data_IF_803322150591
#
_entry.id   IF_803322150591
#
_cell.length_a   1.000
_cell.length_b   1.000
_cell.length_c   1.000
_cell.angle_alpha   90.00
_cell.angle_beta   90.00
_cell.angle_gamma   90.00
#
_symmetry.space_group_name_H-M   'P 1'
#
loop_
_entity.id
_entity.type
_entity.pdbx_description
1 polymer ?
#
# COMPACT_ATOMS: atom_id res chain seq x y z
N UNK A 1 -22.62 73.81 0.95
CA UNK A 1 -21.53 72.64 1.71
C UNK A 1 -22.23 71.69 0.90
N UNK A 2 -21.19 71.06 0.44
CA UNK A 2 -21.32 69.63 -0.53
C UNK A 2 -20.85 68.81 0.49
N UNK A 3 -21.26 67.83 0.66
CA UNK A 3 -20.93 66.31 1.52
C UNK A 3 -19.79 65.44 0.64
N UNK A 4 -18.90 64.65 1.54
CA UNK A 4 -18.14 63.83 0.64
C UNK A 4 -18.62 62.18 0.56
N UNK A 5 -18.55 61.99 -0.49
CA UNK A 5 -19.42 60.55 -1.13
C UNK A 5 -18.09 60.10 -0.46
N UNK A 6 -18.98 58.87 0.02
CA UNK A 6 -17.76 57.70 0.85
C UNK A 6 -18.03 56.69 -0.26
N UNK A 7 -16.32 56.19 -0.57
CA UNK A 7 -16.15 54.96 -1.88
C UNK A 7 -16.64 53.87 -1.06
N UNK A 8 -17.10 52.83 -1.88
CA UNK A 8 -17.63 51.51 -0.90
C UNK A 8 -16.02 50.67 -0.66
N UNK A 9 -16.31 50.02 0.43
CA UNK A 9 -15.50 49.07 1.04
C UNK A 9 -15.59 47.89 0.15
N UNK A 10 -14.09 47.53 -0.33
CA UNK A 10 -13.44 46.28 -2.01
C UNK A 10 -13.56 45.43 -0.20
N UNK A 11 -14.35 43.88 -0.43
CA UNK A 11 -14.27 43.20 0.08
C UNK A 11 -12.67 42.64 0.40
N UNK A 12 -11.93 42.38 1.65
CA UNK A 12 -10.74 41.59 1.76
C UNK A 12 -10.90 40.25 1.40
N UNK A 13 -10.10 40.40 0.40
CA UNK A 13 -9.75 38.66 -0.35
C UNK A 13 -9.20 37.97 1.02
N UNK A 14 -10.11 37.12 1.05
CA UNK A 14 -9.79 35.88 2.46
C UNK A 14 -8.47 35.65 1.41
N UNK A 15 -7.18 35.11 2.29
CA UNK A 15 -5.92 34.73 2.39
C UNK A 15 -6.31 33.26 2.76
N UNK A 16 -6.76 32.50 1.59
CA UNK A 16 -7.03 31.17 1.74
C UNK A 16 -5.70 30.80 2.86
N UNK A 17 -6.21 30.04 3.94
CA UNK A 17 -5.34 29.38 5.32
C UNK A 17 -4.50 28.63 4.62
N UNK A 18 -2.96 28.91 4.13
CA UNK A 18 -1.76 27.29 3.43
C UNK A 18 -2.41 26.37 4.24
N UNK A 19 -2.95 25.40 3.46
CA UNK A 19 -2.73 23.94 4.64
C UNK A 19 -1.36 23.20 4.15
N UNK A 20 -0.55 23.05 4.93
CA UNK A 20 0.76 22.57 4.44
C UNK A 20 0.64 21.20 4.68
N UNK A 21 0.14 20.62 5.34
CA UNK A 21 -0.61 19.18 5.36
C UNK A 21 -1.06 18.24 4.48
N UNK A 22 -1.92 19.49 4.17
CA UNK A 22 -2.73 19.26 2.73
C UNK A 22 -1.77 19.34 1.42
N UNK A 23 -0.78 20.37 1.27
CA UNK A 23 -0.20 20.45 0.42
C UNK A 23 1.03 19.05 0.43
N UNK A 24 1.88 18.54 1.85
CA UNK A 24 2.71 17.86 1.87
C UNK A 24 2.15 16.24 1.50
N UNK A 25 0.60 16.18 1.51
CA UNK A 25 -0.29 14.95 0.94
C UNK A 25 -0.34 15.00 -0.50
N UNK A 26 -0.90 16.35 -0.98
CA UNK A 26 -0.97 16.25 -2.46
C UNK A 26 0.55 16.32 -2.98
N UNK A 27 1.71 16.36 -3.01
CA UNK A 27 2.97 16.19 -3.29
C UNK A 27 3.11 14.71 -3.56
N UNK A 28 2.67 14.17 -2.17
CA UNK A 28 3.29 12.53 -1.98
C UNK A 28 2.14 11.37 -2.99
N UNK A 29 0.62 12.16 -3.60
CA UNK A 29 0.15 11.16 -3.90
C UNK A 29 0.90 11.70 -5.50
N UNK A 30 1.09 12.97 -6.13
CA UNK A 30 1.73 12.83 -7.14
C UNK A 30 2.91 12.00 -7.31
N UNK A 31 3.82 11.95 -6.30
CA UNK A 31 4.85 11.24 -6.38
C UNK A 31 4.84 10.09 -6.55
N UNK A 32 3.73 9.24 -5.71
CA UNK A 32 3.47 8.17 -6.08
C UNK A 32 2.91 8.08 -6.96
N UNK A 33 2.21 8.13 -8.38
CA UNK A 33 2.18 8.10 -9.51
C UNK A 33 3.32 8.34 -10.29
N UNK A 34 4.00 9.43 -10.27
CA UNK A 34 5.30 9.50 -10.87
C UNK A 34 6.18 8.73 -10.61
N UNK A 35 6.54 8.03 -9.64
CA UNK A 35 7.58 6.93 -9.38
C UNK A 35 6.76 6.33 -9.87
N UNK A 36 5.54 5.74 -9.45
CA UNK A 36 5.16 4.06 -9.94
C UNK A 36 4.78 4.08 -11.30
N UNK A 37 5.83 4.93 -12.38
CA UNK A 37 5.34 4.99 -13.50
C UNK A 37 6.93 4.69 -13.88
N UNK A 38 7.88 6.19 -13.59
CA UNK A 38 8.94 5.34 -14.05
C UNK A 38 9.93 5.64 -13.14
N UNK A 39 10.10 4.63 -12.21
CA UNK A 39 10.81 4.31 -11.14
C UNK A 39 11.55 5.89 -10.56
N UNK A 40 12.61 5.49 -9.60
CA UNK A 40 13.38 6.53 -8.81
C UNK A 40 14.33 7.72 -9.92
N UNK A 41 14.80 6.27 -10.90
CA UNK A 41 15.79 7.24 -11.76
C UNK A 41 15.24 8.08 -12.97
N UNK A 42 14.19 7.22 -13.83
CA UNK A 42 12.87 8.19 -14.41
C UNK A 42 12.08 9.51 -14.46
N UNK A 43 12.04 9.37 -12.69
CA UNK A 43 10.59 10.25 -12.49
C UNK A 43 11.29 11.82 -12.29
N UNK A 44 10.50 12.61 -12.75
CA UNK A 44 10.64 13.88 -12.20
C UNK A 44 9.77 15.03 -12.02
N UNK A 45 10.82 15.66 -10.24
CA UNK A 45 10.01 16.27 -9.41
C UNK A 45 9.28 17.65 -10.27
N UNK A 46 9.62 18.15 -11.66
CA UNK A 46 9.10 19.14 -12.16
C UNK A 46 7.20 18.66 -12.71
N UNK A 47 7.48 17.21 -13.19
CA UNK A 47 6.22 16.47 -13.66
C UNK A 47 5.29 16.79 -12.28
N UNK A 48 5.85 16.17 -11.03
CA UNK A 48 4.82 16.23 -9.87
C UNK A 48 4.76 17.92 -9.42
N UNK A 49 5.78 18.99 -9.39
CA UNK A 49 5.57 20.29 -9.21
C UNK A 49 4.37 21.37 -10.27
N UNK A 50 4.20 20.30 -11.50
CA UNK A 50 3.24 20.82 -12.17
C UNK A 50 1.59 20.40 -11.96
N UNK A 51 1.81 18.77 -11.46
CA UNK A 51 0.87 18.57 -11.09
C UNK A 51 -0.13 18.90 -10.21
N UNK A 52 0.98 19.17 -8.63
CA UNK A 52 0.04 19.80 -8.10
C UNK A 52 0.19 21.00 -7.55
N UNK A 53 0.46 21.75 -8.69
CA UNK A 53 0.30 23.48 -9.11
C UNK A 53 1.35 24.09 -7.57
N UNK A 54 2.70 23.27 -7.61
CA UNK A 54 3.39 23.96 -6.84
C UNK A 54 4.63 24.02 -7.57
N UNK A 55 5.57 24.61 -6.45
CA UNK A 55 6.84 24.59 -7.51
C UNK A 55 8.16 23.85 -6.59
N UNK A 56 8.95 23.33 -7.50
CA UNK A 56 10.22 22.70 -6.99
C UNK A 56 10.79 22.91 -5.99
N UNK A 57 10.89 23.97 -5.55
CA UNK A 57 11.35 24.66 -4.72
C UNK A 57 10.65 24.25 -3.33
N UNK A 58 9.44 24.15 -3.43
CA UNK A 58 8.16 23.89 -2.29
C UNK A 58 8.32 22.29 -2.08
N UNK A 59 8.96 21.63 -3.05
CA UNK A 59 8.57 20.17 -3.18
C UNK A 59 10.12 20.01 -2.38
N UNK A 60 11.61 20.48 -2.45
CA UNK A 60 12.31 20.36 -1.85
C UNK A 60 12.66 21.09 -0.41
N UNK A 61 11.52 22.31 -0.19
CA UNK A 61 11.31 22.19 1.49
C UNK A 61 10.49 21.65 2.18
N UNK A 62 9.85 20.63 1.52
CA UNK A 62 9.36 19.08 2.33
C UNK A 62 9.99 17.82 2.43
N UNK A 63 10.75 18.10 1.34
CA UNK A 63 11.23 16.25 1.31
C UNK A 63 12.64 16.22 1.10
N UNK A 64 13.61 17.59 0.38
CA UNK A 64 14.92 17.76 0.76
C UNK A 64 15.70 17.76 -0.89
N UNK A 65 14.92 16.05 -1.22
CA UNK A 65 15.95 15.59 -2.28
C UNK A 65 14.98 14.97 -2.93
N UNK A 66 14.71 14.35 -4.10
CA UNK A 66 14.07 13.03 -4.56
C UNK A 66 14.16 11.81 -4.70
N UNK A 67 14.92 11.49 -3.89
CA UNK A 67 15.35 10.23 -3.36
C UNK A 67 14.53 10.24 -1.64
N UNK A 68 14.70 11.55 -1.21
CA UNK A 68 13.89 11.15 0.12
C UNK A 68 12.35 11.65 0.11
N UNK A 69 12.07 12.01 -0.83
CA UNK A 69 10.65 11.94 -1.83
C UNK A 69 10.29 10.50 -2.17
N UNK A 70 11.28 10.11 -2.56
CA UNK A 70 10.96 8.81 -3.18
C UNK A 70 10.68 7.91 -2.11
N UNK A 71 11.11 7.47 -0.97
CA UNK A 71 11.37 6.80 0.51
C UNK A 71 10.40 7.67 1.03
N UNK A 72 9.48 8.89 1.23
CA UNK A 72 8.48 9.34 1.40
C UNK A 72 7.29 8.55 0.73
N UNK A 73 7.22 8.26 -0.54
CA UNK A 73 6.43 7.99 -1.44
C UNK A 73 6.32 6.29 -1.20
N UNK A 74 7.43 5.37 -0.79
CA UNK A 74 6.79 4.40 -0.48
C UNK A 74 6.86 3.77 0.94
N UNK A 75 7.23 4.92 1.86
CA UNK A 75 6.46 4.88 3.45
C UNK A 75 5.17 5.12 3.46
N UNK A 76 4.30 5.80 2.47
CA UNK A 76 2.98 6.36 2.58
C UNK A 76 2.33 5.02 1.88
N UNK A 77 2.55 4.12 0.94
CA UNK A 77 2.53 3.71 0.68
C UNK A 77 2.28 2.12 1.14
N UNK A 78 3.42 1.81 2.10
CA UNK A 78 3.23 1.04 2.83
C UNK A 78 2.13 1.10 4.00
N UNK A 79 1.86 2.27 4.56
CA UNK A 79 1.55 2.74 5.36
C UNK A 79 -0.26 2.28 5.62
N UNK A 80 -0.21 2.94 4.03
CA UNK A 80 -1.52 2.74 3.70
C UNK A 80 -2.43 1.40 3.89
N UNK A 81 -1.52 0.14 3.81
CA UNK A 81 -2.18 -0.82 3.50
C UNK A 81 -2.34 -1.71 4.93
N UNK A 82 -1.17 -0.99 5.45
CA UNK A 82 -1.04 -1.22 7.38
C UNK A 82 -2.22 -0.82 8.35
N UNK A 83 -3.22 0.50 7.47
CA UNK A 83 -4.01 1.19 8.19
C UNK A 83 -5.14 0.09 8.00
N UNK A 84 -5.27 0.04 6.66
CA UNK A 84 -6.53 -0.87 5.87
C UNK A 84 -6.67 -2.44 7.04
N UNK A 85 -5.23 -2.91 7.26
CA UNK A 85 -5.68 -4.12 7.91
C UNK A 85 -5.67 -4.04 9.55
N UNK A 86 -5.51 -2.77 10.18
CA UNK A 86 -5.42 -2.36 11.68
C UNK A 86 -6.98 -2.05 11.68
N UNK A 87 -7.74 -1.78 10.58
CA UNK A 87 -9.11 -1.50 10.73
C UNK A 87 -10.16 -2.46 10.30
N UNK A 88 -9.59 -4.13 10.17
CA UNK A 88 -10.56 -5.17 10.32
C UNK A 88 -10.71 -5.70 11.45
N UNK A 89 -10.51 -5.63 12.69
CA UNK A 89 -10.49 -5.47 14.21
C UNK A 89 -10.31 -7.37 13.99
N UNK A 90 -9.30 -7.81 13.97
CA UNK A 90 -8.94 -9.08 13.34
C UNK A 90 -8.65 -10.10 15.04
N UNK A 91 -8.49 -9.14 15.89
CA UNK A 91 -7.94 -9.90 17.58
C UNK A 91 -9.40 -10.11 17.99
N UNK A 92 -10.66 -9.61 17.43
CA UNK A 92 -11.92 -10.20 18.19
C UNK A 92 -12.43 -11.20 17.37
N UNK A 93 -11.68 -11.50 16.00
CA UNK A 93 -12.42 -12.51 15.62
C UNK A 93 -12.42 -14.04 15.02
N UNK A 94 -13.13 -14.96 14.70
CA UNK A 94 -12.52 -16.16 14.62
C UNK A 94 -11.01 -16.42 14.19
N UNK A 95 -9.91 -17.43 14.58
CA UNK A 95 -8.65 -17.36 13.54
C UNK A 95 -9.09 -17.63 12.54
N UNK A 96 -9.65 -18.65 12.04
CA UNK A 96 -9.94 -19.12 10.69
C UNK A 96 -10.59 -17.62 10.01
N UNK A 97 -11.51 -16.98 10.33
CA UNK A 97 -12.04 -15.70 9.89
C UNK A 97 -11.06 -14.66 9.72
N UNK A 98 -10.35 -14.26 10.93
CA UNK A 98 -9.37 -13.17 10.83
C UNK A 98 -8.35 -13.27 9.58
N UNK A 99 -7.95 -14.68 9.58
CA UNK A 99 -7.20 -15.16 8.25
C UNK A 99 -7.99 -14.70 6.86
N UNK A 100 -8.91 -14.78 6.94
CA UNK A 100 -9.76 -14.82 5.21
C UNK A 100 -9.93 -13.54 5.20
N UNK A 101 -10.74 -12.18 6.10
CA UNK A 101 -9.96 -11.26 6.14
C UNK A 101 -9.26 -10.75 5.85
N UNK A 102 -8.00 -11.17 6.42
CA UNK A 102 -6.88 -10.54 5.90
C UNK A 102 -5.85 -10.62 4.44
N UNK A 103 -6.12 -12.10 4.41
CA UNK A 103 -6.18 -12.54 2.58
C UNK A 103 -7.30 -11.64 1.91
N UNK A 104 -8.37 -11.17 1.90
CA UNK A 104 -8.75 -10.56 1.19
C UNK A 104 -8.64 -8.90 1.18
N UNK A 105 -8.30 -8.16 2.05
CA UNK A 105 -7.93 -7.17 2.50
C UNK A 105 -6.66 -6.78 1.94
N UNK A 106 -5.95 -7.70 1.61
CA UNK A 106 -4.55 -7.58 0.93
C UNK A 106 -4.41 -8.00 -0.29
N UNK A 107 -5.21 -8.72 -0.88
CA UNK A 107 -5.68 -8.94 -2.29
C UNK A 107 -6.33 -7.43 -2.60
N UNK A 108 -7.76 -6.99 -2.02
CA UNK A 108 -8.35 -6.11 -2.84
C UNK A 108 -7.32 -4.37 -2.48
N UNK A 109 -6.29 -4.60 -1.97
CA UNK A 109 -5.79 -2.98 -1.80
C UNK A 109 -4.79 -3.32 -2.64
N UNK A 110 -4.25 -4.59 -3.20
CA UNK A 110 -3.01 -4.76 -4.37
C UNK A 110 -3.82 -4.53 -5.23
N UNK A 111 -4.86 -4.80 -5.99
CA UNK A 111 -5.63 -4.51 -7.07
C UNK A 111 -6.18 -2.80 -7.19
N UNK A 112 -6.85 -2.23 -6.04
CA UNK A 112 -6.79 -0.98 -6.10
C UNK A 112 -5.89 -0.02 -5.86
N UNK A 113 -4.54 -0.27 -5.76
CA UNK A 113 -3.53 0.25 -5.72
C UNK A 113 -2.32 -0.24 -6.69
N UNK A 114 -2.72 -0.41 -7.34
CA UNK A 114 -1.65 -1.01 -8.82
C UNK A 114 -0.12 -0.11 -8.51
N UNK A 115 -0.08 0.86 -8.65
CA UNK A 115 0.81 2.23 -8.20
C UNK A 115 1.79 1.44 -7.05
N UNK A 116 1.47 1.12 -5.94
CA UNK A 116 1.97 0.40 -4.80
C UNK A 116 2.70 -0.99 -5.24
N UNK A 117 2.11 -1.61 -5.75
CA UNK A 117 3.37 -2.62 -6.65
C UNK A 117 3.93 -2.67 -7.47
N UNK A 118 3.77 -1.50 -8.42
CA UNK A 118 4.51 -0.63 -9.54
C UNK A 118 5.91 -0.24 -8.60
N UNK A 119 5.41 0.77 -7.85
CA UNK A 119 7.03 1.18 -6.80
C UNK A 119 7.36 0.10 -6.37
N UNK A 120 7.17 -0.74 -5.86
CA UNK A 120 8.11 -2.14 -5.07
C UNK A 120 9.09 -2.82 -5.94
N UNK A 121 8.05 -3.28 -7.62
CA UNK A 121 8.83 -3.87 -8.66
C UNK A 121 10.17 -2.78 -8.65
N UNK A 122 9.70 -1.53 -9.16
CA UNK A 122 11.20 -0.48 -9.47
C UNK A 122 12.40 -0.76 -8.26
N UNK A 123 11.75 -0.21 -6.77
CA UNK A 123 12.77 -0.62 -5.40
C UNK A 123 13.26 -1.82 -5.76
N UNK A 124 12.97 -2.97 -5.88
CA UNK A 124 13.55 -4.41 -6.15
C UNK A 124 13.94 -4.70 -7.30
N UNK A 125 14.48 -3.72 -8.84
CA UNK A 125 15.60 -3.44 -9.59
C UNK A 125 16.33 -2.78 -9.24
N UNK A 126 16.31 -1.99 -8.63
CA UNK A 126 17.23 -1.25 -8.11
C UNK A 126 18.46 -1.70 -7.02
N UNK A 127 19.62 -1.60 -7.69
CA UNK A 127 20.94 -1.85 -7.13
C UNK A 127 20.81 -1.23 -5.36
N UNK A 128 21.50 -2.14 -4.86
CA UNK A 128 21.05 -2.89 -3.37
C UNK A 128 21.46 -1.11 -2.08
N UNK A 129 21.75 -0.26 -2.86
CA UNK A 129 22.31 1.10 -2.26
C UNK A 129 21.03 1.65 -1.79
N UNK A 130 19.73 1.40 -2.76
CA UNK A 130 18.77 1.83 -3.04
C UNK A 130 17.34 1.51 -1.77
N UNK A 131 17.94 0.17 -1.56
CA UNK A 131 17.13 -0.23 -0.76
C UNK A 131 17.35 0.18 1.24
N UNK A 132 18.56 1.07 1.34
CA UNK A 132 18.69 1.81 2.47
C UNK A 132 18.52 2.72 2.44
N UNK A 133 17.38 2.96 1.41
CA UNK A 133 16.34 4.42 1.71
C UNK A 133 15.13 3.79 2.34
N UNK A 134 14.58 2.61 2.26
CA UNK A 134 13.69 2.11 3.11
C UNK A 134 14.01 2.39 4.48
N UNK A 135 13.38 3.08 5.12
CA UNK A 135 13.29 4.53 6.66
C UNK A 135 12.80 2.61 7.33
N UNK A 136 13.27 2.97 9.08
CA UNK A 136 12.97 2.26 9.76
C UNK A 136 11.54 2.09 10.18
N UNK A 137 10.88 2.60 9.74
CA UNK A 137 9.44 2.84 9.18
C UNK A 137 8.78 1.88 8.12
N UNK A 138 9.47 1.49 7.28
CA UNK A 138 9.09 0.51 6.63
C UNK A 138 9.25 -0.59 7.02
N UNK A 139 10.30 -0.75 7.66
CA UNK A 139 10.50 -1.77 8.56
C UNK A 139 9.83 -2.30 9.52
N UNK A 140 9.58 -1.43 10.41
CA UNK A 140 8.49 -1.22 11.86
C UNK A 140 6.85 -1.49 10.78
N UNK A 141 6.64 -0.99 9.93
CA UNK A 141 5.23 -1.60 8.70
C UNK A 141 4.98 -2.83 8.59
N UNK A 142 5.78 -3.67 8.19
CA UNK A 142 6.26 -4.94 8.04
C UNK A 142 6.57 -5.85 9.34
N UNK A 143 6.97 -5.81 9.98
CA UNK A 143 6.90 -5.82 11.75
C UNK A 143 5.75 -6.11 11.86
N UNK A 144 4.64 -5.10 12.33
CA UNK A 144 3.32 -4.92 12.55
C UNK A 144 2.71 -5.96 11.71
N UNK A 145 2.64 -6.55 10.62
CA UNK A 145 2.04 -6.97 9.32
C UNK A 145 2.49 -9.03 10.30
N UNK A 146 3.45 -9.01 10.17
CA UNK A 146 4.12 -10.47 11.07
C UNK A 146 3.36 -10.49 12.45
N UNK A 147 3.45 -9.73 13.14
CA UNK A 147 2.80 -9.62 14.55
C UNK A 147 1.46 -10.00 14.59
N UNK A 148 0.79 -9.48 13.58
CA UNK A 148 -0.79 -9.90 12.98
C UNK A 148 -1.15 -10.75 12.74
N UNK A 149 -0.17 -11.45 11.95
CA UNK A 149 -0.09 -13.13 11.41
C UNK A 149 -0.08 -13.95 12.65
N UNK A 150 1.02 -13.40 13.57
CA UNK A 150 1.71 -14.34 14.24
C UNK A 150 0.52 -14.53 15.10
N UNK A 151 0.00 -13.53 15.75
CA UNK A 151 -1.51 -13.40 16.61
C UNK A 151 -2.59 -14.94 16.47
N UNK A 152 -2.90 -14.53 15.05
CA UNK A 152 -3.98 -14.91 14.39
C UNK A 152 -3.85 -16.79 14.08
N UNK A 153 -1.87 -16.82 13.98
CA UNK A 153 -1.55 -18.06 14.29
C UNK A 153 -2.10 -18.96 15.13
N UNK A 154 -1.15 -18.25 16.68
CA UNK A 154 -1.12 -18.66 18.12
C UNK A 154 -2.57 -19.33 18.13
N UNK A 155 -3.95 -18.13 18.00
CA UNK A 155 -4.42 -18.27 18.57
C UNK A 155 -5.39 -19.66 18.12
N UNK A 156 -5.30 -19.68 16.77
CA UNK A 156 -6.32 -20.83 15.71
C UNK A 156 -5.05 -22.14 16.31
N UNK A 157 -4.01 -21.78 17.11
CA UNK A 157 -3.19 -23.27 17.35
C UNK A 157 -3.37 -23.60 18.61
N UNK A 158 -3.99 -22.79 19.53
CA UNK A 158 -5.11 -22.73 20.92
C UNK A 158 -5.75 -23.00 20.51
N UNK A 159 -6.92 -23.24 19.26
CA UNK A 159 -8.13 -23.82 18.90
C UNK A 159 -8.01 -24.82 18.20
N UNK A 160 -6.78 -25.48 18.22
CA UNK A 160 -6.83 -26.49 17.46
C UNK A 160 -7.44 -26.60 15.64
N UNK A 161 -7.84 -25.09 15.51
CA UNK A 161 -7.80 -25.12 13.90
C UNK A 161 -6.56 -25.05 13.23
N UNK A 162 -5.30 -24.44 13.42
CA UNK A 162 -4.28 -24.41 12.75
C UNK A 162 -3.24 -25.71 13.17
N UNK A 163 -2.36 -25.94 12.09
CA UNK A 163 -1.76 -27.04 12.01
C UNK A 163 -0.34 -26.27 13.32
N UNK A 164 0.04 -27.61 14.03
CA UNK A 164 1.07 -27.52 14.88
C UNK A 164 2.07 -28.81 14.92
N UNK A 165 3.48 -28.45 15.44
CA UNK A 165 4.56 -29.15 15.30
C UNK A 165 5.13 -29.05 14.19
N UNK A 166 6.52 -29.50 13.80
CA UNK A 166 7.21 -29.74 12.69
C UNK A 166 7.14 -29.03 11.61
N UNK A 167 7.49 -28.29 10.87
CA UNK A 167 6.93 -27.66 9.87
C UNK A 167 5.13 -27.09 9.72
N UNK A 168 4.47 -26.60 10.91
CA UNK A 168 3.72 -25.35 10.89
C UNK A 168 4.33 -24.45 10.26
N UNK A 169 3.30 -23.74 9.52
CA UNK A 169 3.66 -22.40 8.92
C UNK A 169 3.91 -21.23 9.48
N UNK A 170 4.79 -20.75 9.33
CA UNK A 170 5.43 -18.95 10.05
C UNK A 170 4.45 -18.19 9.93
N UNK A 171 4.52 -16.93 10.77
CA UNK A 171 4.10 -16.10 10.01
C UNK A 171 4.54 -15.22 8.99
N UNK A 172 6.12 -15.68 8.64
CA UNK A 172 6.63 -14.90 7.60
C UNK A 172 6.64 -15.78 6.32
N UNK A 173 6.07 -17.21 6.41
CA UNK A 173 5.71 -18.27 5.57
C UNK A 173 4.49 -17.57 4.99
N UNK A 174 3.39 -17.59 5.87
CA UNK A 174 1.60 -17.17 5.15
C UNK A 174 1.73 -15.45 4.83
N UNK A 175 2.79 -14.80 5.36
CA UNK A 175 2.54 -13.65 4.19
C UNK A 175 3.48 -13.61 2.82
N UNK A 176 4.81 -14.32 2.79
CA UNK A 176 5.14 -15.01 1.69
C UNK A 176 4.18 -15.18 0.98
N UNK A 177 3.36 -16.25 1.14
CA UNK A 177 2.26 -16.58 -0.12
C UNK A 177 1.21 -15.48 -0.07
N UNK A 178 0.75 -14.97 0.54
CA UNK A 178 -0.42 -14.09 0.94
C UNK A 178 0.43 -12.53 -0.42
N UNK A 179 1.27 -12.15 -0.02
CA UNK A 179 2.30 -11.24 -0.69
C UNK A 179 2.41 -11.27 -2.28
N UNK A 180 2.96 -12.86 -2.08
CA UNK A 180 3.47 -13.15 -3.47
C UNK A 180 2.16 -13.32 -4.64
N UNK A 181 1.03 -14.15 -4.52
CA UNK A 181 0.32 -14.46 -4.66
C UNK A 181 -0.81 -13.10 -5.13
N UNK A 182 -1.19 -12.37 -4.39
CA UNK A 182 -1.75 -10.74 -4.46
C UNK A 182 -0.54 -10.02 -4.92
N UNK A 183 0.04 -9.66 -5.16
CA UNK A 183 1.45 -9.07 -6.25
C UNK A 183 1.36 -9.34 -7.20
N UNK A 184 1.91 -10.63 -7.61
CA UNK A 184 2.37 -11.35 -8.99
C UNK A 184 1.16 -11.04 -9.96
N UNK A 185 -0.13 -11.01 -9.30
CA UNK A 185 -1.52 -10.93 -10.05
C UNK A 185 -1.61 -9.36 -11.22
N UNK A 186 -1.13 -8.53 -9.98
CA UNK A 186 -0.90 -6.63 -10.21
C UNK A 186 0.47 -6.33 -11.34
N UNK A 187 1.43 -7.61 -10.82
CA UNK A 187 2.72 -6.85 -11.88
C UNK A 187 2.88 -7.77 -12.68
N UNK A 188 1.90 -8.89 -13.26
CA UNK A 188 2.03 -9.90 -14.49
C UNK A 188 0.43 -9.64 -15.34
N UNK A 189 -0.42 -8.81 -14.69
CA UNK A 189 -1.61 -8.50 -15.57
C UNK A 189 -1.59 -8.71 -16.82
N UNK A 190 -0.58 -7.56 -17.31
CA UNK A 190 -0.27 -7.47 -18.94
C UNK A 190 -0.18 -8.91 -19.47
N UNK A 191 1.10 -9.48 -19.02
CA UNK A 191 1.39 -10.99 -19.32
C UNK A 191 0.94 -11.81 -19.10
N UNK A 192 -0.20 -12.12 -18.19
CA UNK A 192 -1.76 -13.17 -18.62
C UNK A 192 -2.61 -12.46 -19.40
N UNK A 193 -3.12 -11.50 -19.48
CA UNK A 193 -3.82 -10.99 -20.82
C UNK A 193 -3.51 -11.50 -21.87
N UNK A 194 -1.83 -10.78 -21.95
CA UNK A 194 -1.44 -11.37 -23.84
C UNK A 194 -1.26 -12.59 -24.13
N UNK A 195 -0.93 -13.38 -23.14
CA UNK A 195 -0.73 -14.78 -23.32
C UNK A 195 -1.76 -16.06 -23.31
N UNK A 196 -2.63 -15.77 -21.99
CA UNK A 196 -3.15 -16.69 -21.55
C UNK A 196 -4.93 -16.28 -22.13
N UNK A 197 -4.82 -15.05 -22.31
CA UNK A 197 -6.23 -14.37 -22.80
C UNK A 197 -6.78 -13.79 -21.74
N UNK A 198 -6.46 -13.88 -20.50
CA UNK A 198 -7.30 -13.34 -18.80
C UNK A 198 -7.29 -12.80 -18.16
N UNK A 199 -8.10 -11.39 -17.73
CA UNK A 199 -7.78 -10.65 -17.32
C UNK A 199 -7.73 -10.92 -15.73
N UNK A 200 -6.34 -11.14 -14.74
CA UNK A 200 -7.07 -11.69 -13.36
C UNK A 200 -7.14 -10.49 -12.51
N UNK A 201 -7.26 -9.01 -13.00
CA UNK A 201 -8.20 -7.83 -12.25
C UNK A 201 -9.33 -7.85 -12.96
N UNK A 202 -9.98 -8.45 -13.88
CA UNK A 202 -11.37 -7.90 -14.37
C UNK A 202 -12.40 -8.44 -13.61
N UNK A 203 -13.47 -7.62 -14.20
CA UNK A 203 -14.66 -7.85 -13.15
C UNK A 203 -15.20 -9.26 -13.13
N UNK A 204 -14.73 -10.40 -14.15
CA UNK A 204 -14.97 -11.57 -14.34
C UNK A 204 -14.49 -12.70 -13.87
N UNK A 205 -12.94 -12.28 -13.52
CA UNK A 205 -12.00 -13.35 -13.38
C UNK A 205 -12.12 -12.97 -11.68
N UNK A 206 -11.82 -11.60 -11.13
CA UNK A 206 -10.92 -11.40 -9.97
C UNK A 206 -11.61 -12.00 -8.74
N UNK A 207 -13.09 -11.79 -8.76
CA UNK A 207 -13.60 -13.21 -7.36
C UNK A 207 -13.30 -14.33 -7.31
N UNK A 208 -13.52 -15.12 -8.48
CA UNK A 208 -12.68 -16.68 -8.66
C UNK A 208 -11.23 -16.70 -8.15
N UNK A 209 -10.63 -15.73 -8.35
CA UNK A 209 -8.84 -15.67 -8.17
C UNK A 209 -8.72 -15.18 -6.92
N UNK A 210 -9.70 -14.27 -6.10
CA UNK A 210 -9.74 -13.90 -4.90
C UNK A 210 -10.14 -15.17 -3.90
N UNK A 211 -10.75 -15.79 -4.35
CA UNK A 211 -11.53 -17.09 -3.57
C UNK A 211 -10.69 -17.99 -3.76
N UNK A 212 -9.37 -17.88 -4.89
CA UNK A 212 -8.97 -19.31 -4.96
C UNK A 212 -7.75 -18.56 -3.71
N UNK A 213 -7.34 -17.62 -3.55
CA UNK A 213 -6.17 -17.07 -3.04
C UNK A 213 -6.19 -17.41 -1.66
N UNK A 214 -7.84 -17.04 -0.91
CA UNK A 214 -8.28 -17.16 0.04
C UNK A 214 -8.22 -18.80 0.93
N UNK A 215 -8.52 -19.50 -0.14
CA UNK A 215 -8.49 -21.20 -0.20
C UNK A 215 -7.13 -21.71 -0.13
N UNK A 216 -6.41 -21.39 -0.81
CA UNK A 216 -4.82 -21.79 -0.78
C UNK A 216 -3.97 -21.35 1.22
N UNK A 217 -4.55 -19.74 1.30
CA UNK A 217 -3.59 -19.81 2.31
C UNK A 217 -4.16 -20.55 3.53
N UNK A 218 -5.73 -20.53 3.86
CA UNK A 218 -6.32 -21.26 4.77
C UNK A 218 -5.94 -22.90 4.49
N UNK A 219 -6.17 -23.83 3.21
CA UNK A 219 -5.42 -24.81 3.42
C UNK A 219 -3.59 -25.09 3.78
N UNK A 220 -3.05 -24.01 3.84
CA UNK A 220 -1.78 -23.99 4.28
C UNK A 220 -1.64 -24.24 5.48
N UNK A 221 -2.65 -22.72 6.59
CA UNK A 221 -2.65 -23.15 7.75
C UNK A 221 -3.67 -24.49 8.43
N UNK A 222 -4.58 -24.61 8.13
CA UNK A 222 -5.23 -25.88 8.62
C UNK A 222 -5.06 -27.11 8.84
N UNK A 223 -5.10 -27.93 10.20
CA UNK A 223 -4.96 -28.53 10.63
C UNK A 223 -5.58 -29.66 9.77
N UNK A 224 -4.55 -30.58 9.42
CA UNK A 224 -5.01 -31.41 8.43
C UNK A 224 -6.27 -32.79 9.33
N UNK A 225 -7.14 -33.37 8.59
CA UNK A 225 -8.26 -34.25 9.37
C UNK A 225 -7.05 -35.26 9.85
N UNK A 226 -7.68 -35.74 10.78
CA UNK A 226 -6.89 -36.87 11.38
C UNK A 226 -7.23 -37.66 10.77
N UNK A 227 -6.50 -38.70 9.79
CA UNK A 227 -6.83 -39.78 9.03
C UNK A 227 -7.38 -40.74 10.49
#
# INVERSE_FOLDING_TARGET
MAQPTSAPDRPRREVARRDPEGTRRGILEAAIDEFSTHGLVGGRVDAIAERTRTTKRMIYYYFRSKEELYAAALVESYRRIRDTEAALHLDERDPAEALRLLVRSNVEHHEQNPAFVRLVVFENLLPAGAVHLMSDEVRAANQTALTIIDDILRRGREQGVFRTGPGAPTALDVQEVISGLAFQRVANRATFRELFGRDMLGEEESPHVRAMIEDVVLRFVLARPSA
#
